data_IF_056072853409
#
_entry.id   IF_056072853409
#
_cell.length_a   1.000
_cell.length_b   1.000
_cell.length_c   1.000
_cell.angle_alpha   90.00
_cell.angle_beta   90.00
_cell.angle_gamma   90.00
#
_symmetry.space_group_name_H-M   'P 1'
#
loop_
_entity.id
_entity.type
_entity.pdbx_description
1 polymer ?
#
# COMPACT_ATOMS: atom_id res chain seq x y z
N UNK A 1 6.36 -19.73 28.42
CA UNK A 1 6.23 -18.73 29.66
C UNK A 1 4.74 -18.47 29.98
N UNK A 2 3.97 -18.58 29.18
CA UNK A 2 2.44 -19.12 29.08
C UNK A 2 2.34 -20.57 28.89
N UNK A 3 1.76 -21.35 29.35
CA UNK A 3 1.46 -22.64 29.50
C UNK A 3 0.53 -23.25 28.28
N UNK A 4 0.41 -22.05 27.63
CA UNK A 4 -1.01 -21.91 26.52
C UNK A 4 -0.62 -22.14 25.44
N UNK A 5 0.80 -22.39 24.37
CA UNK A 5 1.33 -22.86 23.38
C UNK A 5 1.41 -24.65 23.72
N UNK A 6 0.02 -25.07 22.59
CA UNK A 6 0.24 -26.16 22.08
C UNK A 6 1.65 -26.66 20.87
N UNK A 7 2.43 -27.63 20.96
CA UNK A 7 3.62 -27.99 20.31
C UNK A 7 2.75 -27.65 18.72
N UNK A 8 3.61 -26.81 17.50
CA UNK A 8 2.86 -27.08 16.67
C UNK A 8 3.01 -28.69 16.03
N UNK A 9 2.01 -29.23 15.39
CA UNK A 9 1.66 -30.62 15.05
C UNK A 9 2.00 -30.56 13.61
N UNK A 10 3.08 -31.27 13.57
CA UNK A 10 4.36 -31.83 12.34
C UNK A 10 3.50 -32.22 11.29
N UNK A 11 2.03 -32.42 11.22
CA UNK A 11 0.68 -33.06 10.14
C UNK A 11 -0.16 -31.64 10.16
N UNK A 12 -0.18 -30.75 10.65
CA UNK A 12 -1.21 -29.60 11.07
C UNK A 12 -0.60 -28.98 9.48
N UNK A 13 -1.12 -28.33 8.30
CA UNK A 13 -0.78 -27.37 7.20
C UNK A 13 -1.18 -26.34 8.14
N UNK A 14 -0.06 -25.46 8.33
CA UNK A 14 -0.13 -24.03 8.36
C UNK A 14 -1.72 -22.85 8.05
N UNK A 15 -2.28 -23.39 9.39
CA UNK A 15 -3.89 -22.67 8.52
C UNK A 15 -3.90 -21.02 8.91
N UNK A 16 -2.84 -20.49 8.50
CA UNK A 16 -2.34 -19.10 9.26
C UNK A 16 -1.62 -18.25 7.91
N UNK A 17 -2.41 -17.39 7.22
CA UNK A 17 -2.02 -16.91 6.11
C UNK A 17 -2.51 -15.96 5.28
N UNK A 18 -2.28 -14.81 4.82
CA UNK A 18 -2.53 -14.04 3.75
C UNK A 18 -2.71 -15.05 2.70
N UNK A 19 -3.70 -14.98 1.86
CA UNK A 19 -4.14 -15.72 0.69
C UNK A 19 -3.01 -15.56 -0.55
N UNK A 20 -2.44 -14.30 -0.25
CA UNK A 20 -1.19 -13.81 -1.17
C UNK A 20 -0.20 -13.75 0.23
N UNK A 21 1.34 -13.85 -0.15
CA UNK A 21 2.46 -13.70 0.57
C UNK A 21 2.86 -12.03 0.32
N UNK A 22 2.78 -10.95 0.84
CA UNK A 22 3.31 -9.83 0.67
C UNK A 22 5.41 -10.13 0.44
N UNK A 23 5.57 -9.48 -0.41
CA UNK A 23 6.72 -9.72 -1.19
C UNK A 23 7.54 -8.83 -0.72
N UNK A 24 7.25 -7.60 0.46
CA UNK A 24 7.90 -6.52 0.47
C UNK A 24 8.46 -6.36 2.04
N UNK A 25 9.41 -5.93 2.58
CA UNK A 25 10.02 -5.49 3.98
C UNK A 25 9.60 -3.90 4.39
N UNK A 26 9.36 -3.51 3.76
CA UNK A 26 8.16 -2.01 3.58
C UNK A 26 7.04 -2.18 4.77
N UNK A 27 7.85 -1.32 6.08
CA UNK A 27 7.64 -1.55 7.01
C UNK A 27 5.74 -0.82 7.13
N UNK A 28 6.10 0.42 6.49
CA UNK A 28 4.65 1.62 6.91
C UNK A 28 3.83 0.86 5.43
N UNK A 29 4.22 0.35 4.08
CA UNK A 29 2.70 -0.15 3.87
C UNK A 29 2.70 -1.54 4.25
N UNK A 30 3.86 -2.73 4.88
CA UNK A 30 2.64 -3.46 5.77
C UNK A 30 2.03 -3.33 6.63
N UNK A 31 1.87 -1.96 7.49
CA UNK A 31 1.21 -1.56 8.32
C UNK A 31 -0.11 -1.02 7.88
N UNK A 32 0.12 -0.30 7.01
CA UNK A 32 -0.94 0.61 5.85
C UNK A 32 -1.94 0.36 4.95
N UNK A 33 -1.42 -1.18 4.27
CA UNK A 33 -1.65 -1.34 3.21
C UNK A 33 -3.49 -1.67 3.53
N UNK A 34 -4.01 -2.93 4.89
CA UNK A 34 -4.95 -3.46 4.86
C UNK A 34 -5.54 -1.90 4.92
N UNK A 35 -5.54 -0.99 5.24
CA UNK A 35 -6.35 -0.25 6.21
C UNK A 35 -6.67 0.64 4.58
N UNK A 36 -5.62 0.64 3.98
CA UNK A 36 -6.30 1.47 2.57
C UNK A 36 -6.82 0.79 1.55
N UNK A 37 -6.85 -0.85 1.49
CA UNK A 37 -7.67 -1.44 0.83
C UNK A 37 -9.25 -1.88 1.45
N UNK A 38 -9.10 -1.55 2.77
CA UNK A 38 -10.66 -1.46 3.50
C UNK A 38 -11.23 -0.18 2.99
N UNK A 39 -10.40 1.23 3.87
CA UNK A 39 -11.09 2.57 3.28
C UNK A 39 -11.17 2.99 2.33
N UNK A 40 -10.46 2.84 1.22
CA UNK A 40 -10.56 3.58 0.07
C UNK A 40 -11.02 2.52 -1.15
N UNK A 41 -10.56 1.21 -1.20
CA UNK A 41 -10.37 0.76 -2.47
C UNK A 41 -11.59 -0.86 -2.24
N UNK A 42 -11.96 -1.11 -1.14
CA UNK A 42 -13.39 -1.67 -0.75
C UNK A 42 -14.52 -0.91 -1.59
N UNK A 43 -14.71 0.22 -1.40
CA UNK A 43 -15.41 1.35 -1.83
C UNK A 43 -15.69 1.49 -3.04
N UNK A 44 -14.94 1.04 -3.70
CA UNK A 44 -14.95 1.24 -5.20
C UNK A 44 -14.85 0.14 -6.47
N UNK A 45 -15.06 -1.34 -5.74
CA UNK A 45 -15.26 -2.54 -5.87
C UNK A 45 -16.13 -2.85 -6.92
N UNK A 46 -15.92 -3.67 -8.10
CA UNK A 46 -16.93 -3.73 -9.54
C UNK A 46 -16.85 -5.17 -9.63
N UNK A 47 -18.52 -5.35 -9.77
CA UNK A 47 -18.60 -6.90 -10.41
C UNK A 47 -17.80 -7.29 -11.67
N UNK A 48 -18.23 -8.37 -11.87
CA UNK A 48 -17.83 -8.80 -12.79
C UNK A 48 -18.25 -8.10 -14.21
N UNK A 49 -20.01 -7.32 -14.59
CA UNK A 49 -20.92 -6.73 -15.12
C UNK A 49 -20.26 -5.83 -14.97
N UNK A 50 -19.20 -5.13 -14.66
CA UNK A 50 -18.38 -3.74 -14.40
C UNK A 50 -19.89 -2.77 -13.12
N UNK A 51 -20.43 -2.84 -12.61
CA UNK A 51 -21.41 -2.45 -11.70
C UNK A 51 -20.71 -2.54 -10.19
N UNK A 52 -20.88 -1.32 -9.77
CA UNK A 52 -20.52 -0.98 -8.10
C UNK A 52 -20.95 -2.43 -7.17
N UNK A 53 -20.16 -2.61 -6.99
CA UNK A 53 -20.34 -3.45 -5.45
C UNK A 53 -21.41 -2.80 -4.02
N UNK A 54 -20.74 -1.71 -3.98
CA UNK A 54 -21.13 -0.82 -2.95
C UNK A 54 -21.72 0.51 -3.40
N UNK A 55 -23.11 0.42 -4.00
CA UNK A 55 -23.66 1.76 -4.84
C UNK A 55 -23.55 2.91 -3.88
N UNK A 56 -22.78 3.83 -3.74
CA UNK A 56 -22.68 5.51 -3.05
C UNK A 56 -23.98 5.91 -3.49
N UNK A 57 -24.26 6.46 -3.14
CA UNK A 57 -25.69 7.99 -2.83
C UNK A 57 -25.58 8.50 -4.89
N UNK A 58 -24.36 9.26 -5.24
CA UNK A 58 -24.33 9.39 -6.77
C UNK A 58 -25.01 8.35 -7.77
N UNK A 59 -24.48 6.86 -7.02
CA UNK A 59 -24.56 6.17 -8.55
C UNK A 59 -26.04 6.04 -9.12
N UNK A 60 -26.78 5.83 -7.43
CA UNK A 60 -28.08 5.99 -7.54
C UNK A 60 -28.99 7.38 -7.64
N UNK A 61 -28.60 8.15 -7.74
CA UNK A 61 -29.05 9.64 -8.49
C UNK A 61 -29.25 10.01 -9.82
N UNK A 62 -27.87 9.29 -10.24
CA UNK A 62 -27.31 9.53 -11.73
C UNK A 62 -28.48 8.34 -12.58
N UNK A 63 -28.78 7.17 -12.17
CA UNK A 63 -29.97 6.05 -12.58
C UNK A 63 -31.09 6.88 -12.31
N UNK A 64 -31.14 7.52 -11.33
CA UNK A 64 -33.00 7.88 -11.38
C UNK A 64 -33.18 8.55 -12.20
N UNK A 65 -32.05 9.54 -12.90
CA UNK A 65 -32.19 10.98 -13.51
C UNK A 65 -32.43 10.36 -15.18
N UNK A 66 -32.04 9.37 -15.58
CA UNK A 66 -32.11 8.76 -16.53
C UNK A 66 -33.64 8.23 -17.05
N UNK A 67 -35.00 8.50 -16.73
CA UNK A 67 -35.85 8.22 -17.14
C UNK A 67 -37.04 9.29 -17.11
N UNK A 68 -37.84 9.74 -18.06
CA UNK A 68 -37.69 9.09 -20.04
C UNK A 68 -38.29 10.28 -20.25
N UNK A 69 -37.89 10.64 -21.05
CA UNK A 69 -38.64 11.87 -22.23
C UNK A 69 -39.59 11.16 -23.07
N UNK A 70 -41.01 11.36 -22.53
CA UNK A 70 -42.32 11.63 -22.89
C UNK A 70 -42.91 12.78 -23.90
N UNK A 71 -42.48 12.24 -25.52
CA UNK A 71 -43.11 13.17 -26.07
C UNK A 71 -44.78 13.46 -26.16
N UNK A 72 -45.12 14.18 -25.19
CA UNK A 72 -46.94 14.66 -25.45
C UNK A 72 -46.83 15.78 -26.88
N UNK A 73 -47.92 15.21 -27.83
CA UNK A 73 -48.26 15.72 -28.65
C UNK A 73 -50.07 15.82 -28.24
N UNK A 74 -49.98 16.72 -27.81
CA UNK A 74 -51.85 17.17 -27.81
C UNK A 74 -51.89 17.49 -26.27
N UNK A 75 -52.15 18.63 -25.87
CA UNK A 75 -54.32 19.20 -25.09
C UNK A 75 -53.46 19.55 -23.42
N UNK A 76 -54.07 20.93 -23.85
CA UNK A 76 -54.54 21.92 -22.55
C UNK A 76 -54.20 21.83 -20.88
N UNK A 77 -53.83 23.53 -20.38
CA UNK A 77 -52.83 23.50 -19.20
C UNK A 77 -53.90 23.70 -18.52
N UNK A 78 -53.52 22.67 -16.91
CA UNK A 78 -53.72 23.20 -16.11
C UNK A 78 -53.57 21.97 -15.01
N UNK A 79 -52.74 21.89 -13.86
CA UNK A 79 -52.42 20.90 -12.95
C UNK A 79 -51.30 20.19 -13.28
N UNK A 80 -49.88 20.59 -13.17
CA UNK A 80 -48.28 19.65 -13.20
C UNK A 80 -48.73 19.34 -11.46
N UNK A 81 -49.32 18.14 -11.59
CA UNK A 81 -48.61 17.31 -10.34
C UNK A 81 -47.37 16.41 -9.94
N UNK A 82 -46.48 17.51 -9.26
CA UNK A 82 -45.34 16.97 -8.40
C UNK A 82 -45.49 15.75 -7.99
N UNK A 83 -45.05 15.19 -8.29
CA UNK A 83 -45.04 13.75 -7.26
C UNK A 83 -43.87 13.83 -6.58
N UNK A 84 -44.17 14.03 -5.14
CA UNK A 84 -42.64 13.91 -4.36
C UNK A 84 -42.51 12.44 -3.95
N UNK A 85 -41.36 11.58 -4.70
CA UNK A 85 -41.28 10.20 -4.27
C UNK A 85 -40.16 10.58 -3.20
N UNK A 86 -40.99 10.30 -1.84
CA UNK A 86 -40.13 9.92 -0.89
C UNK A 86 -38.69 9.30 -0.80
N UNK A 87 -37.38 9.00 -1.29
CA UNK A 87 -36.24 8.83 -0.98
C UNK A 87 -36.48 8.08 -0.22
N UNK A 88 -35.99 6.77 -0.11
CA UNK A 88 -36.05 5.86 1.00
C UNK A 88 -34.09 5.68 1.01
N UNK A 89 -33.47 7.01 1.81
CA UNK A 89 -32.21 6.78 1.37
C UNK A 89 -31.68 5.42 2.43
N UNK A 90 -31.27 4.31 1.95
CA UNK A 90 -30.42 3.11 1.70
C UNK A 90 -29.23 3.82 1.71
N UNK A 91 -28.45 4.30 2.68
CA UNK A 91 -27.34 4.40 3.00
C UNK A 91 -26.60 3.68 3.28
N UNK A 92 -26.86 2.19 3.37
CA UNK A 92 -26.74 1.20 4.23
C UNK A 92 -25.82 0.42 3.54
N UNK A 93 -25.58 0.22 2.68
CA UNK A 93 -24.33 -0.61 2.41
C UNK A 93 -22.73 0.05 2.79
N UNK A 94 -22.71 0.78 2.20
CA UNK A 94 -21.64 2.09 2.81
C UNK A 94 -20.80 1.88 4.28
N UNK A 95 -21.87 2.64 4.59
CA UNK A 95 -22.05 2.80 6.03
C UNK A 95 -21.82 1.31 6.89
N UNK A 96 -22.45 -0.02 6.24
CA UNK A 96 -22.05 -1.23 6.90
C UNK A 96 -20.92 -1.59 6.50
N UNK A 97 -20.33 -1.10 5.12
CA UNK A 97 -19.02 -1.53 5.02
C UNK A 97 -17.55 -1.14 5.91
N UNK A 98 -17.87 0.43 6.49
CA UNK A 98 -17.20 0.64 7.63
C UNK A 98 -17.16 0.05 8.84
N UNK A 99 -18.54 0.02 9.42
CA UNK A 99 -18.61 -0.76 10.47
C UNK A 99 -18.72 -2.34 11.12
N UNK A 100 -19.02 -2.92 9.64
CA UNK A 100 -18.74 -4.72 9.64
C UNK A 100 -17.38 -4.96 9.66
N UNK A 101 -17.29 -6.15 10.03
CA UNK A 101 -15.54 -6.78 10.11
C UNK A 101 -15.18 -6.39 8.46
N UNK A 102 -13.91 -6.85 8.82
CA UNK A 102 -13.57 -7.04 7.26
C UNK A 102 -13.35 -8.15 6.93
N UNK A 103 -13.78 -8.03 5.40
CA UNK A 103 -14.02 -9.47 4.47
C UNK A 103 -15.71 -9.13 4.17
N UNK A 104 -16.57 -8.48 4.83
CA UNK A 104 -17.65 -8.08 4.72
C UNK A 104 -18.31 -7.92 3.10
N UNK A 105 -19.34 -8.25 2.56
CA UNK A 105 -19.85 -8.57 1.34
C UNK A 105 -21.37 -8.47 1.44
N UNK A 106 -22.20 -7.57 0.57
CA UNK A 106 -23.53 -7.61 1.18
C UNK A 106 -24.35 -9.10 0.47
N UNK A 107 -24.86 -9.42 2.09
CA UNK A 107 -25.83 -10.46 1.75
C UNK A 107 -25.27 -11.48 2.49
N UNK A 108 -23.37 -11.32 2.78
CA UNK A 108 -23.05 -12.17 4.41
C UNK A 108 -23.72 -11.95 5.40
N UNK A 109 -24.23 -12.76 6.10
CA UNK A 109 -24.49 -13.39 7.50
C UNK A 109 -23.57 -12.46 8.83
N UNK A 110 -23.87 -11.87 9.47
CA UNK A 110 -22.95 -11.54 10.66
C UNK A 110 -24.20 -11.52 11.84
N UNK A 111 -23.42 -11.67 13.28
CA UNK A 111 -23.65 -11.71 14.62
C UNK A 111 -22.96 -10.61 15.03
N UNK A 112 -23.70 -9.94 15.81
CA UNK A 112 -23.19 -8.97 16.76
C UNK A 112 -22.59 -9.35 18.49
N UNK A 113 -20.75 -9.31 18.35
CA UNK A 113 -20.34 -10.01 19.10
C UNK A 113 -19.72 -8.83 20.15
N UNK A 114 -20.16 -8.66 21.83
CA UNK A 114 -19.91 -7.39 22.05
C UNK A 114 -20.15 -6.33 21.27
N UNK A 115 -19.02 -5.12 21.10
CA UNK A 115 -19.63 -3.61 20.72
C UNK A 115 -19.15 -4.31 19.03
N UNK A 116 -19.35 -4.83 18.04
CA UNK A 116 -19.07 -4.74 16.96
C UNK A 116 -19.55 -6.27 16.32
N UNK A 117 -19.50 -5.84 14.75
CA UNK A 117 -20.10 -7.22 14.29
C UNK A 117 -19.28 -8.17 13.89
N UNK A 118 -19.29 -9.12 13.94
CA UNK A 118 -18.83 -10.88 13.28
C UNK A 118 -18.98 -11.19 12.24
N UNK A 119 -18.51 -12.01 11.44
CA UNK A 119 -19.25 -12.68 10.09
C UNK A 119 -19.46 -14.16 11.05
N UNK A 120 -20.74 -14.83 10.68
CA UNK A 120 -20.79 -16.26 11.18
C UNK A 120 -20.01 -17.63 10.42
N UNK A 121 -19.43 -17.21 9.23
CA UNK A 121 -18.53 -18.20 8.28
C UNK A 121 -17.54 -16.98 8.07
N UNK A 122 -15.91 -16.77 8.70
CA UNK A 122 -15.11 -15.87 8.45
C UNK A 122 -14.39 -16.75 7.10
N UNK A 123 -14.45 -17.58 6.82
CA UNK A 123 -14.05 -18.67 5.80
C UNK A 123 -15.30 -18.25 4.47
N UNK A 124 -15.82 -17.90 4.25
CA UNK A 124 -16.73 -17.67 2.91
C UNK A 124 -15.97 -16.91 1.97
N UNK A 125 -15.80 -17.18 1.10
CA UNK A 125 -15.46 -16.39 -0.51
C UNK A 125 -14.14 -16.21 -0.20
N UNK A 126 -12.85 -16.81 0.76
CA UNK A 126 -11.96 -16.42 1.10
C UNK A 126 -11.25 -17.88 -0.07
N UNK A 127 -10.50 -17.80 -1.07
CA UNK A 127 -10.08 -18.63 -1.74
C UNK A 127 -8.66 -19.39 -0.64
N UNK A 128 -8.13 -20.76 -1.05
CA UNK A 128 -7.39 -20.90 0.05
C UNK A 128 -6.08 -21.18 -0.06
N UNK A 129 -5.28 -20.41 0.60
CA UNK A 129 -3.93 -19.96 0.96
C UNK A 129 -2.48 -21.00 -0.09
N UNK A 130 -2.15 -20.88 -1.44
CA UNK A 130 -1.28 -21.17 -2.16
C UNK A 130 -0.59 -21.77 -1.55
N UNK A 131 -0.44 -23.21 -1.12
CA UNK A 131 0.97 -24.56 -0.53
C UNK A 131 1.53 -24.61 -1.78
N UNK A 132 3.21 -24.65 -1.07
CA UNK A 132 3.57 -24.12 0.09
C UNK A 132 4.20 -22.85 0.34
N UNK A 133 3.47 -22.22 1.47
CA UNK A 133 4.04 -20.86 2.07
C UNK A 133 5.75 -20.51 1.42
N UNK A 134 5.88 -19.84 0.63
CA UNK A 134 7.41 -19.47 0.47
C UNK A 134 7.75 -18.19 0.84
N UNK A 135 8.56 -18.55 2.23
CA UNK A 135 9.57 -17.26 2.47
C UNK A 135 10.16 -16.25 2.31
N UNK A 136 9.34 -14.77 2.04
CA UNK A 136 10.02 -14.09 1.20
C UNK A 136 11.53 -13.55 1.60
N UNK A 137 12.42 -14.01 1.12
CA UNK A 137 13.91 -13.90 0.94
C UNK A 137 14.86 -13.48 0.23
N UNK A 138 14.77 -12.31 -0.72
CA UNK A 138 15.64 -12.08 -1.84
C UNK A 138 16.86 -12.18 -1.72
N UNK A 139 17.73 -12.79 -2.65
CA UNK A 139 19.47 -12.69 -2.63
C UNK A 139 20.02 -11.89 -2.41
N UNK A 140 20.56 -11.26 -1.37
CA UNK A 140 21.27 -9.90 -1.34
C UNK A 140 22.96 -10.28 -1.10
N UNK A 141 23.49 -9.60 -2.12
CA UNK A 141 24.97 -9.26 -1.93
C UNK A 141 25.78 -9.39 -0.39
N UNK A 142 26.65 -9.98 -0.02
CA UNK A 142 27.15 -10.01 0.98
C UNK A 142 27.77 -8.74 1.32
N UNK A 143 28.19 -7.90 0.84
CA UNK A 143 28.32 -6.51 0.98
C UNK A 143 27.98 -5.86 1.42
N UNK A 144 26.56 -5.36 1.33
CA UNK A 144 25.11 -4.94 1.19
C UNK A 144 24.67 -5.49 2.71
N UNK A 145 24.87 -6.76 2.87
CA UNK A 145 24.27 -7.29 3.93
C UNK A 145 25.50 -7.04 5.37
N UNK A 146 26.27 -6.66 5.00
CA UNK A 146 27.35 -6.01 5.97
C UNK A 146 26.99 -4.83 5.96
N UNK A 147 26.77 -3.87 5.68
CA UNK A 147 27.40 -2.51 5.33
C UNK A 147 25.75 -2.50 6.71
N UNK A 148 24.29 -3.25 5.82
CA UNK A 148 22.95 -3.10 6.78
C UNK A 148 23.43 -3.58 8.16
N UNK A 149 24.46 -4.95 8.30
CA UNK A 149 24.35 -5.15 10.12
C UNK A 149 25.25 -4.29 10.65
N UNK A 150 26.23 -3.42 9.79
CA UNK A 150 26.89 -2.43 10.51
C UNK A 150 25.94 -1.26 11.20
N UNK A 151 25.58 -0.62 10.19
CA UNK A 151 24.33 0.57 10.35
C UNK A 151 23.17 -0.04 11.42
N UNK A 152 22.78 -1.29 11.34
CA UNK A 152 21.89 -1.68 12.33
C UNK A 152 22.20 -1.57 13.57
N UNK A 153 24.09 -2.36 13.86
CA UNK A 153 24.28 -2.42 15.04
C UNK A 153 24.34 -0.72 15.65
N UNK A 154 24.71 0.15 14.58
CA UNK A 154 24.29 1.79 14.92
C UNK A 154 23.45 1.99 15.60
N UNK A 155 22.30 1.60 14.75
CA UNK A 155 20.85 2.13 15.14
C UNK A 155 20.60 1.79 16.13
N UNK A 156 21.11 0.28 16.66
CA UNK A 156 20.65 -0.11 18.06
C UNK A 156 21.70 1.05 19.13
N UNK A 157 22.58 0.99 19.09
CA UNK A 157 23.59 1.91 19.78
C UNK A 157 22.84 3.34 20.08
N UNK A 158 22.46 3.92 19.06
CA UNK A 158 21.47 4.97 19.23
C UNK A 158 20.21 4.93 19.49
N UNK A 159 19.54 4.05 19.94
CA UNK A 159 18.23 4.30 20.73
C UNK A 159 18.71 3.23 21.88
N UNK A 160 19.68 3.29 22.23
CA UNK A 160 19.74 2.78 23.77
C UNK A 160 20.42 3.83 24.00
N UNK A 161 21.05 5.19 23.94
CA UNK A 161 21.44 6.05 24.19
C UNK A 161 20.04 7.43 24.21
N UNK A 162 19.26 7.16 23.10
CA UNK A 162 17.67 7.68 22.87
C UNK A 162 17.15 6.87 24.17
N UNK A 163 17.01 6.55 24.31
CA UNK A 163 16.32 5.40 25.44
C UNK A 163 16.56 5.99 26.87
N UNK A 164 17.78 6.09 27.66
CA UNK A 164 18.21 6.71 28.28
C UNK A 164 18.14 8.51 28.21
N UNK A 165 18.05 8.88 27.38
CA UNK A 165 17.63 10.14 27.57
C UNK A 165 17.13 10.78 27.64
N UNK A 166 15.96 9.95 27.16
CA UNK A 166 14.43 10.03 27.01
C UNK A 166 13.59 11.38 27.96
N UNK A 167 13.82 11.41 29.22
CA UNK A 167 13.22 11.89 30.09
C UNK A 167 13.13 13.57 30.03
N UNK A 168 14.53 13.53 28.96
CA UNK A 168 15.49 14.56 29.06
C UNK A 168 15.41 15.53 27.60
N UNK A 169 15.25 14.91 26.77
CA UNK A 169 14.86 15.84 25.48
C UNK A 169 13.98 16.52 25.68
N UNK A 170 13.92 17.52 24.37
CA UNK A 170 12.84 18.60 24.09
C UNK A 170 12.02 18.01 22.99
N UNK A 171 10.80 17.98 22.42
CA UNK A 171 10.01 17.46 21.42
C UNK A 171 10.68 17.65 20.66
N UNK A 172 10.82 18.72 20.06
CA UNK A 172 12.01 18.67 18.84
C UNK A 172 12.66 18.02 18.41
N UNK A 173 13.59 17.72 19.05
CA UNK A 173 14.83 16.53 19.62
C UNK A 173 14.17 14.94 19.33
N UNK A 174 13.31 14.96 20.61
CA UNK A 174 12.33 13.63 20.56
C UNK A 174 11.50 13.36 18.80
N UNK A 175 10.92 13.92 17.85
CA UNK A 175 10.43 14.00 17.17
C UNK A 175 11.50 13.45 15.81
N UNK A 176 12.75 14.59 15.94
CA UNK A 176 13.59 14.65 14.65
C UNK A 176 14.48 13.43 14.97
N UNK A 177 14.73 12.87 15.95
CA UNK A 177 15.17 11.20 16.51
C UNK A 177 14.59 10.47 15.91
N UNK A 178 12.63 10.48 16.38
CA UNK A 178 11.95 9.32 16.14
C UNK A 178 11.65 9.19 14.54
N UNK A 179 12.02 10.70 13.71
CA UNK A 179 11.81 10.68 12.10
C UNK A 179 12.68 10.09 11.52
N UNK A 180 14.21 9.86 12.43
CA UNK A 180 15.11 9.32 11.98
C UNK A 180 15.26 8.26 12.41
N UNK A 181 14.96 7.32 13.30
CA UNK A 181 14.85 5.89 13.52
C UNK A 181 13.71 5.11 12.06
N UNK A 182 12.64 6.39 11.66
CA UNK A 182 11.37 5.65 11.10
C UNK A 182 12.50 5.77 9.33
N UNK A 183 12.86 6.89 9.47
CA UNK A 183 13.62 7.04 8.09
C UNK A 183 14.69 5.94 7.85
N UNK A 184 15.90 5.27 8.66
CA UNK A 184 16.59 4.13 8.64
C UNK A 184 16.32 3.00 8.37
N UNK A 185 14.86 2.24 9.41
CA UNK A 185 14.07 1.79 9.38
C UNK A 185 13.56 0.97 7.39
N UNK A 186 12.97 2.33 7.11
CA UNK A 186 12.55 2.29 5.47
C UNK A 186 13.47 2.55 4.51
N UNK A 187 14.45 2.70 4.86
CA UNK A 187 15.84 2.55 3.89
C UNK A 187 16.44 1.29 3.92
N UNK A 188 16.52 0.50 5.08
CA UNK A 188 16.93 -1.16 4.92
C UNK A 188 15.82 -1.46 4.37
N UNK A 189 14.44 -1.39 5.03
CA UNK A 189 13.55 -2.10 3.94
C UNK A 189 13.46 -2.29 2.38
N UNK A 190 14.16 -1.14 1.55
CA UNK A 190 14.32 -0.73 0.68
C UNK A 190 15.60 -1.37 0.07
N UNK A 191 16.47 -1.73 0.91
CA UNK A 191 18.03 -2.32 0.56
C UNK A 191 17.16 -3.90 0.42
N UNK A 192 16.89 -4.39 1.54
CA UNK A 192 16.01 -5.56 1.86
C UNK A 192 15.11 -6.31 0.26
N UNK A 193 14.15 -5.26 -0.44
CA UNK A 193 13.34 -5.66 -1.03
C UNK A 193 14.52 -4.99 -2.70
N UNK A 194 15.54 -4.88 -2.84
CA UNK A 194 16.19 -4.46 -3.84
C UNK A 194 15.82 -3.62 -4.54
N UNK A 195 14.87 -2.36 -4.07
CA UNK A 195 14.54 -1.18 -4.67
C UNK A 195 15.41 -0.81 -5.45
N UNK A 196 15.28 -0.12 -6.24
CA UNK A 196 15.81 1.13 -7.06
C UNK A 196 16.65 2.33 -6.08
N UNK A 197 15.33 2.64 -5.99
CA UNK A 197 15.06 3.69 -5.04
C UNK A 197 15.89 3.88 -3.74
N UNK A 198 16.28 2.42 -3.08
CA UNK A 198 17.34 2.37 -1.52
C UNK A 198 18.62 3.28 -1.91
N UNK A 199 19.41 3.09 -2.75
CA UNK A 199 20.48 4.00 -2.64
C UNK A 199 20.09 5.79 -2.89
N UNK A 200 19.38 5.75 -3.43
CA UNK A 200 18.75 7.78 -3.21
C UNK A 200 18.06 8.01 -1.70
N UNK A 201 17.44 6.76 -1.06
CA UNK A 201 17.23 6.95 0.20
C UNK A 201 18.49 6.99 1.27
N UNK A 202 19.28 6.37 1.00
CA UNK A 202 20.75 6.63 1.98
C UNK A 202 21.09 8.47 1.76
N UNK A 203 21.22 8.79 1.01
CA UNK A 203 21.68 9.75 0.10
C UNK A 203 21.11 11.39 1.66
N UNK A 204 19.86 11.49 1.31
CA UNK A 204 19.27 12.08 2.26
C UNK A 204 18.46 11.95 3.56
N UNK A 205 19.33 10.44 3.99
CA UNK A 205 19.36 10.06 5.38
C UNK A 205 20.25 9.92 6.19
N UNK A 206 21.74 9.99 5.24
CA UNK A 206 23.48 10.03 5.41
C UNK A 206 23.33 11.99 5.91
N UNK A 207 22.65 12.80 4.72
CA UNK A 207 22.82 14.63 4.88
C UNK A 207 22.16 14.74 6.30
N UNK A 208 20.45 14.38 6.52
CA UNK A 208 20.11 14.65 7.81
C UNK A 208 21.14 14.33 8.52
N UNK A 209 21.22 13.24 8.87
CA UNK A 209 22.51 12.58 9.87
C UNK A 209 23.22 14.08 10.19
N UNK A 210 24.04 13.83 9.08
CA UNK A 210 25.03 15.61 9.16
C UNK A 210 24.64 16.19 9.39
N UNK A 211 23.65 16.97 8.95
CA UNK A 211 23.08 18.55 9.11
C UNK A 211 23.01 18.41 10.52
N UNK A 212 22.39 17.16 11.07
CA UNK A 212 21.88 17.04 12.52
C UNK A 212 22.70 17.07 13.50
N UNK A 213 24.18 16.76 13.37
CA UNK A 213 25.29 16.85 14.11
C UNK A 213 25.99 17.51 14.54
N UNK A 214 26.00 18.64 12.85
CA UNK A 214 26.87 19.95 12.74
C UNK A 214 25.98 20.77 13.56
N UNK A 215 24.82 20.51 13.64
CA UNK A 215 24.11 21.84 14.76
C UNK A 215 24.74 21.53 16.59
N UNK A 216 24.65 20.53 16.60
CA UNK A 216 25.11 19.68 17.90
C UNK A 216 26.61 20.03 18.62
N UNK A 217 27.21 20.37 17.38
CA UNK A 217 28.93 20.44 17.51
C UNK A 217 28.95 22.23 17.97
N UNK A 218 27.77 22.79 17.03
CA UNK A 218 28.01 24.41 17.24
C UNK A 218 27.35 24.69 19.00
N UNK A 219 26.97 23.95 19.57
CA UNK A 219 26.39 24.22 20.53
C UNK A 219 27.35 23.90 22.08
N UNK A 220 26.91 24.52 23.41
CA UNK A 220 28.11 24.66 24.56
C UNK A 220 28.99 23.95 24.55
N UNK A 221 28.32 22.19 24.10
CA UNK A 221 28.98 21.08 24.28
C UNK A 221 30.14 20.62 23.88
N UNK A 222 29.83 20.82 22.56
CA UNK A 222 31.36 21.28 21.54
C UNK A 222 31.43 19.94 20.37
N UNK A 223 32.37 19.73 20.09
CA UNK A 223 32.78 18.84 18.91
C UNK A 223 33.34 17.18 19.88
N UNK A 224 32.14 16.67 20.72
CA UNK A 224 32.24 15.49 21.50
C UNK A 224 32.68 14.27 20.44
N UNK A 225 33.41 13.45 20.86
CA UNK A 225 33.92 11.98 20.11
C UNK A 225 32.80 11.52 19.75
N UNK A 226 31.55 10.90 20.40
CA UNK A 226 30.71 10.09 19.70
C UNK A 226 30.06 11.16 18.65
N UNK A 227 30.33 12.77 18.46
CA UNK A 227 29.70 13.52 17.28
C UNK A 227 30.07 13.17 16.06
N UNK A 228 31.35 13.05 16.78
CA UNK A 228 32.66 13.50 15.38
C UNK A 228 32.81 11.74 14.86
N UNK A 229 32.71 10.75 15.49
CA UNK A 229 32.56 9.32 15.02
C UNK A 229 30.97 9.34 14.16
N UNK A 230 30.03 9.93 14.36
CA UNK A 230 28.70 9.81 13.94
C UNK A 230 29.13 10.71 12.52
N UNK A 231 29.27 11.73 12.26
CA UNK A 231 29.40 12.58 11.48
C UNK A 231 30.08 11.62 10.56
N UNK A 232 31.51 11.27 10.97
CA UNK A 232 32.74 10.37 9.91
C UNK A 232 31.92 9.06 9.20
N UNK A 233 31.44 8.52 10.07
CA UNK A 233 30.19 7.13 9.76
C UNK A 233 29.54 7.46 8.38
N UNK A 234 28.82 8.39 8.91
CA UNK A 234 27.81 8.60 7.98
C UNK A 234 28.36 9.56 6.54
N UNK A 235 29.67 10.16 6.69
CA UNK A 235 29.62 10.87 5.49
C UNK A 235 30.80 10.17 4.43
N UNK A 236 31.43 9.10 5.08
CA UNK A 236 31.81 8.16 4.42
C UNK A 236 30.49 7.19 3.73
N UNK A 237 29.93 7.13 3.99
CA UNK A 237 28.52 6.30 3.69
C UNK A 237 27.61 7.13 2.66
N UNK A 238 27.14 8.28 2.88
CA UNK A 238 26.54 9.05 1.96
C UNK A 238 28.00 9.64 0.69
N UNK A 239 29.06 9.47 1.06
CA UNK A 239 29.92 9.81 -0.03
C UNK A 239 29.75 8.42 -0.90
N UNK A 240 30.10 7.37 -0.19
CA UNK A 240 30.02 5.99 -1.24
C UNK A 240 28.80 5.75 -1.98
N UNK A 241 27.42 6.29 -1.38
CA UNK A 241 26.42 6.03 -2.24
C UNK A 241 26.24 6.86 -3.18
N UNK A 242 26.55 7.91 -3.53
CA UNK A 242 26.76 9.50 -3.91
C UNK A 242 27.80 9.00 -4.93
N UNK A 243 28.66 8.94 -5.04
CA UNK A 243 29.93 7.89 -5.83
C UNK A 243 28.88 6.38 -6.96
N UNK A 244 28.29 5.74 -5.95
CA UNK A 244 27.78 4.78 -6.67
C UNK A 244 26.68 5.22 -7.53
N UNK A 245 25.73 6.41 -7.15
CA UNK A 245 24.47 6.65 -7.84
C UNK A 245 25.30 7.82 -9.46
N UNK A 246 25.81 8.33 -9.13
CA UNK A 246 26.85 8.79 -9.98
C UNK A 246 27.69 8.12 -11.34
N UNK A 247 28.09 7.06 -10.86
CA UNK A 247 28.73 6.01 -11.64
C UNK A 247 27.38 5.30 -12.27
N UNK A 248 26.36 4.79 -11.69
CA UNK A 248 25.61 4.10 -12.38
C UNK A 248 24.66 5.18 -13.19
N UNK A 249 24.30 6.07 -12.82
CA UNK A 249 23.76 7.31 -14.21
C UNK A 249 24.82 7.60 -15.13
N UNK A 250 26.15 7.50 -14.95
CA UNK A 250 26.80 7.81 -16.12
C UNK A 250 27.16 6.32 -16.87
N UNK A 251 27.22 4.69 -16.68
CA UNK A 251 26.72 3.70 -17.17
C UNK A 251 25.54 3.33 -17.75
N UNK A 252 24.28 4.21 -16.96
CA UNK A 252 23.10 4.00 -17.94
C UNK A 252 23.15 4.12 -19.14
N UNK A 253 22.94 2.75 -19.98
CA UNK A 253 22.83 3.55 -21.47
C UNK A 253 21.77 4.40 -21.34
N UNK A 254 21.94 5.78 -22.17
CA UNK A 254 20.66 6.69 -22.45
C UNK A 254 20.03 5.82 -23.06
N UNK A 255 18.28 5.39 -22.58
CA UNK A 255 17.12 4.48 -23.44
C UNK A 255 16.52 6.06 -24.17
N UNK A 256 17.02 6.01 -25.33
CA UNK A 256 16.68 6.84 -26.33
C UNK A 256 14.77 6.06 -26.14
N UNK A 257 13.60 6.72 -25.69
CA UNK A 257 12.77 6.92 -25.52
C UNK A 257 12.07 5.75 -26.67
N UNK A 258 12.09 4.95 -27.36
CA UNK A 258 11.73 4.15 -28.72
C UNK A 258 10.43 4.23 -28.10
N UNK A 259 9.18 5.26 -28.96
CA UNK A 259 8.10 5.06 -29.41
C UNK A 259 7.90 3.74 -29.87
N UNK A 260 7.07 3.01 -28.89
CA UNK A 260 6.81 1.72 -29.37
C UNK A 260 5.36 2.54 -30.29
N UNK A 261 5.59 1.66 -32.01
CA UNK A 261 4.18 2.30 -32.89
C UNK A 261 3.32 1.51 -31.99
N UNK A 262 2.18 2.11 -31.59
CA UNK A 262 0.71 1.19 -31.87
C UNK A 262 0.57 0.74 -32.88
N UNK A 263 0.48 -0.74 -33.12
CA UNK A 263 0.38 -1.66 -33.86
C UNK A 263 -0.57 -2.67 -32.65
N UNK A 264 -1.87 -2.64 -32.57
CA UNK A 264 -3.00 -3.40 -33.58
C UNK A 264 -4.14 -3.13 -32.98
N UNK A 265 -5.21 -2.52 -34.37
CA UNK A 265 -6.16 -1.83 -34.17
C UNK A 265 -6.79 -1.63 -35.64
N UNK A 266 -6.13 -3.01 -35.62
CA UNK A 266 -6.95 -3.01 -37.46
C UNK A 266 -6.72 -4.72 -38.09
N UNK A 267 -7.49 -5.27 -37.47
CA UNK A 267 -8.19 -6.79 -37.64
C UNK A 267 -9.21 -7.04 -36.60
N UNK A 268 -10.43 -5.80 -37.69
CA UNK A 268 -12.12 -6.48 -37.43
C UNK A 268 -12.83 -5.84 -38.20
N UNK A 269 -12.17 -5.39 -39.45
CA UNK A 269 -12.80 -4.82 -40.69
C UNK A 269 -12.46 -5.67 -42.20
N UNK A 270 -12.20 -7.27 -42.32
CA UNK A 270 -12.06 -8.18 -42.96
C UNK A 270 -13.12 -9.42 -42.54
N UNK A 271 -14.38 -8.70 -41.96
CA UNK A 271 -15.77 -10.07 -42.48
C UNK A 271 -16.53 -9.29 -42.37
N UNK A 272 -17.10 -8.77 -43.83
CA UNK A 272 -18.85 -7.89 -44.38
C UNK A 272 -17.99 -8.73 -45.95
N UNK A 273 -19.25 -9.44 -46.18
CA UNK A 273 -19.50 -9.66 -47.87
C UNK A 273 -18.57 -10.13 -48.56
N UNK A 274 -19.01 -12.11 -49.03
CA UNK A 274 -19.22 -12.84 -49.91
C UNK A 274 -20.04 -13.76 -49.56
N UNK A 275 -20.91 -14.54 -50.11
CA UNK A 275 -22.13 -14.02 -50.88
C UNK A 275 -23.17 -14.69 -50.62
N UNK A 276 -24.58 -14.18 -50.75
CA UNK A 276 -25.91 -14.90 -50.96
C UNK A 276 -25.47 -15.83 -52.27
N UNK A 277 -25.88 -17.09 -52.46
CA UNK A 277 -26.82 -17.89 -53.57
C UNK A 277 -26.97 -19.17 -53.80
N UNK A 278 -27.42 -20.00 -53.83
CA UNK A 278 -28.37 -21.48 -53.93
C UNK A 278 -27.78 -21.91 -53.42
N UNK A 279 -28.44 -23.65 -53.75
CA UNK A 279 -30.36 -24.31 -54.18
C UNK A 279 -29.94 -25.52 -53.86
N UNK A 280 -31.07 -25.90 -53.61
CA UNK A 280 -31.54 -27.19 -53.97
C UNK A 280 -30.09 -28.57 -53.92
N UNK A 281 -30.66 -29.49 -52.57
CA UNK A 281 -30.86 -31.06 -52.59
C UNK A 281 -30.63 -31.16 -51.70
#
# INVERSE_FOLDING_TARGET
>A
MFGTFEAERTNDPPIYGLVHNEQTFNQIWLQMHTFLDILIFKGQMKNEKGQPIFPGVINKVIIKISIKSYKCTHFSPSTIRFKVAYINISSDYQIKSALYPPGWLPGVPVLPFFHWMSLIDPKLGVPEPIKPVMKYNPSLEIWIKIYLMAHFTLLLAIFFHFEYDRANLSYLEFYLKLAFFLLTMQSFGAFFDKRKIAPYLEIPRCAGVIGFYIILIMDENGAGPHRIFMITFHSLSGLFWTGYCIRKSINSPRKCRVVKPTQEKQMDQQHGQKGTDSEDK
#
